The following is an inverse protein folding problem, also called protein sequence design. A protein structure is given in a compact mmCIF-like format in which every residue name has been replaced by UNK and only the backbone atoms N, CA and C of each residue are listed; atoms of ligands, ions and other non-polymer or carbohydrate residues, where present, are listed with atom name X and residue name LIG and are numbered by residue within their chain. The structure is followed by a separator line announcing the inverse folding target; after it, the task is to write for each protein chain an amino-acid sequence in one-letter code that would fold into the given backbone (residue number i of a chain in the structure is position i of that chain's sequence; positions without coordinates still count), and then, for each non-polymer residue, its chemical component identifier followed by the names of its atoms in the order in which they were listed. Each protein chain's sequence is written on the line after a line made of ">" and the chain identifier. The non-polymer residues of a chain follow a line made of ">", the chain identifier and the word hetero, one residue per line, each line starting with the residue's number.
data_IF_626555391968
#
_entry.id   IF_626555391968
#
_cell.length_a   1.000
_cell.length_b   1.000
_cell.length_c   1.000
_cell.angle_alpha   90.00
_cell.angle_beta   90.00
_cell.angle_gamma   90.00
#
_symmetry.space_group_name_H-M   'P 1'
#
loop_
_entity.id
_entity.type
_entity.pdbx_description
1 polymer ?
#
# COMPACT_ATOMS: atom_id res chain seq x y z
N UNK A 1 -11.04 1.64 -17.56
CA UNK A 1 -11.18 0.43 -16.38
C UNK A 1 -9.72 -0.31 -15.82
N UNK A 2 -9.15 -0.63 -16.93
CA UNK A 2 -7.71 -0.83 -16.46
C UNK A 2 -6.98 -0.51 -15.79
N UNK A 3 -6.48 0.91 -15.74
CA UNK A 3 -5.55 1.91 -14.57
C UNK A 3 -6.02 2.05 -13.44
N UNK A 4 -7.94 1.98 -13.80
CA UNK A 4 -8.16 1.85 -11.88
C UNK A 4 -8.06 0.12 -11.65
N UNK A 5 -8.07 -0.73 -11.81
CA UNK A 5 -7.81 -2.01 -11.35
C UNK A 5 -6.24 -1.96 -11.00
N UNK A 6 -5.46 -1.54 -11.93
CA UNK A 6 -4.05 -1.85 -11.14
C UNK A 6 -3.74 -1.29 -10.43
N UNK A 7 -4.30 0.40 -10.08
CA UNK A 7 -4.00 1.25 -8.59
C UNK A 7 -5.01 0.28 -7.62
N UNK A 8 -5.80 -0.46 -7.37
CA UNK A 8 -6.60 -0.97 -6.82
C UNK A 8 -5.71 -2.53 -6.38
N UNK A 9 -5.50 -3.37 -7.08
CA UNK A 9 -4.73 -4.34 -6.73
C UNK A 9 -3.16 -3.65 -6.09
N UNK A 10 -2.80 -2.92 -6.59
CA UNK A 10 -1.29 -2.27 -6.17
C UNK A 10 -1.60 -1.67 -4.79
N UNK A 11 -2.57 -1.08 -4.56
CA UNK A 11 -2.85 -0.90 -3.02
C UNK A 11 -3.31 -2.20 -2.34
N UNK A 12 -4.44 -3.28 -2.59
CA UNK A 12 -4.13 -4.54 -2.19
C UNK A 12 -3.22 -5.74 -1.80
N UNK A 13 -1.92 -5.65 -2.47
CA UNK A 13 -0.91 -6.21 -2.32
C UNK A 13 0.30 -4.91 -1.31
N UNK A 14 -0.18 -3.93 -1.38
CA UNK A 14 0.75 -3.32 -0.19
C UNK A 14 0.63 -3.52 0.94
N UNK A 15 -1.18 -3.34 1.02
CA UNK A 15 -2.09 -4.05 2.48
C UNK A 15 -1.56 -5.91 2.58
N UNK A 16 -1.86 -6.82 1.89
CA UNK A 16 -0.83 -7.73 1.97
C UNK A 16 0.10 -8.17 2.82
N UNK A 17 1.21 -7.16 2.14
CA UNK A 17 2.93 -7.53 2.42
C UNK A 17 2.70 -6.81 3.71
N UNK A 18 1.26 -5.92 4.70
CA UNK A 18 1.67 -5.74 6.17
C UNK A 18 1.80 -4.51 6.34
N UNK A 19 2.38 -3.75 5.19
CA UNK A 19 2.73 -2.19 5.52
C UNK A 19 1.34 -1.23 5.73
N UNK A 20 1.32 -0.66 6.75
CA UNK A 20 -0.30 0.14 6.87
C UNK A 20 0.28 1.29 7.34
N UNK A 21 -0.22 2.95 7.49
CA UNK A 21 0.39 4.02 7.89
C UNK A 21 -0.38 4.03 9.13
N UNK A 22 -0.06 4.88 9.77
CA UNK A 22 -0.37 5.00 11.45
C UNK A 22 -1.55 5.04 12.10
N UNK A 23 -2.55 5.59 10.98
CA UNK A 23 -4.15 4.84 11.61
C UNK A 23 -4.88 3.97 11.58
N UNK A 24 -4.37 2.91 10.60
CA UNK A 24 -4.55 1.10 10.67
C UNK A 24 -3.63 0.65 11.08
N UNK A 25 -2.76 0.77 11.57
CA UNK A 25 -1.81 0.56 12.37
C UNK A 25 -1.84 -0.78 13.36
N UNK A 26 -1.32 -2.01 13.14
CA UNK A 26 -1.19 -2.81 14.58
C UNK A 26 0.10 -3.20 15.23
N UNK A 27 0.07 -3.91 16.16
CA UNK A 27 1.65 -4.32 16.21
C UNK A 27 2.01 -5.58 15.54
N UNK A 28 3.16 -5.60 15.39
CA UNK A 28 3.74 -6.81 14.44
C UNK A 28 3.73 -6.34 12.63
N UNK A 29 3.17 -5.45 12.28
CA UNK A 29 3.13 -4.53 10.72
C UNK A 29 4.09 -3.48 10.63
N UNK A 30 4.15 -3.75 9.38
CA UNK A 30 5.03 -2.34 9.26
C UNK A 30 4.70 -1.26 8.75
N UNK A 31 4.95 -0.07 9.70
CA UNK A 31 3.98 1.06 9.78
C UNK A 31 5.39 1.97 8.53
N UNK A 32 4.47 2.58 7.82
CA UNK A 32 4.60 3.59 6.61
C UNK A 32 4.46 4.95 6.83
N UNK A 33 4.72 5.99 6.65
CA UNK A 33 4.25 7.18 6.24
C UNK A 33 3.39 7.23 4.77
N UNK A 34 2.44 8.61 4.96
CA UNK A 34 1.56 8.69 3.85
C UNK A 34 3.09 8.92 2.83
N UNK A 35 4.03 9.42 2.57
CA UNK A 35 4.67 9.40 1.36
C UNK A 35 5.30 7.89 0.87
N UNK A 36 5.92 7.10 2.27
CA UNK A 36 6.50 6.21 1.80
C UNK A 36 5.30 5.01 1.09
N UNK A 37 4.01 5.07 1.94
CA UNK A 37 3.13 4.33 1.19
C UNK A 37 2.30 4.57 -0.45
N UNK A 38 2.89 6.00 -0.54
CA UNK A 38 2.76 6.34 -2.33
C UNK A 38 3.74 5.53 -2.37
N UNK A 39 4.76 6.13 -2.76
CA UNK A 39 6.08 5.08 -3.24
C UNK A 39 5.95 3.87 -3.29
N UNK A 40 5.68 3.08 -2.63
CA UNK A 40 5.56 1.82 -2.31
C UNK A 40 4.13 1.45 -3.10
N UNK A 41 3.19 1.96 -3.38
CA UNK A 41 2.19 1.71 -4.39
C UNK A 41 2.41 1.70 -5.54
N UNK A 42 2.86 2.75 -5.92
CA UNK A 42 3.91 3.27 -7.04
C UNK A 42 4.74 2.02 -7.64
N UNK A 43 5.45 1.38 -6.57
CA UNK A 43 6.21 0.21 -6.86
C UNK A 43 5.67 -1.31 -7.48
N UNK A 44 4.56 -1.10 -7.32
CA UNK A 44 3.31 -2.28 -7.25
C UNK A 44 2.63 -1.86 -8.79
N UNK A 45 2.65 -1.09 -8.86
CA UNK A 45 1.46 -0.24 -10.18
C UNK A 45 2.63 -1.17 -11.42
N UNK A 46 2.23 -1.56 -12.19
CA UNK A 46 2.61 -2.11 -13.54
C UNK A 46 2.00 -1.73 -14.74
#
# INVERSE_FOLDING_TARGET
>A
DKEAGDIENAVEKVLKDGFRTVDIYTEGMNKLSTSQMGDKIVEYIK
#
